data_IF_912945186360
#
_entry.id   IF_912945186360
#
_cell.length_a   1.000
_cell.length_b   1.000
_cell.length_c   1.000
_cell.angle_alpha   90.00
_cell.angle_beta   90.00
_cell.angle_gamma   90.00
#
_symmetry.space_group_name_H-M   'P 1'
#
loop_
_entity.id
_entity.type
_entity.pdbx_description
1 polymer ?
#
# COMPACT_ATOMS: atom_id res chain seq x y z
N UNK A 1 8.22 -49.59 -6.83
CA UNK A 1 7.90 -48.68 -8.59
C UNK A 1 8.62 -47.50 -8.16
N UNK A 2 9.44 -47.26 -8.85
CA UNK A 2 10.64 -46.35 -8.24
C UNK A 2 10.61 -45.26 -9.82
N UNK A 3 11.05 -44.12 -9.13
CA UNK A 3 10.59 -42.55 -10.06
C UNK A 3 11.07 -42.86 -11.59
N UNK A 4 9.90 -42.12 -12.17
CA UNK A 4 10.25 -41.57 -14.06
C UNK A 4 10.70 -40.12 -13.90
N UNK A 5 12.47 -40.45 -13.97
CA UNK A 5 13.33 -39.76 -14.62
C UNK A 5 12.84 -39.23 -15.69
N UNK A 6 12.27 -37.90 -15.93
CA UNK A 6 12.10 -37.11 -17.13
C UNK A 6 13.35 -37.20 -17.50
N UNK A 7 14.13 -37.76 -18.78
CA UNK A 7 15.69 -37.16 -19.45
C UNK A 7 15.35 -35.73 -20.28
N UNK A 8 16.07 -34.87 -18.77
CA UNK A 8 16.21 -33.53 -19.75
C UNK A 8 17.35 -33.40 -20.78
N UNK A 9 16.99 -33.22 -22.07
CA UNK A 9 17.97 -32.75 -23.36
C UNK A 9 18.84 -31.96 -22.60
N UNK A 10 20.26 -32.31 -23.01
CA UNK A 10 21.24 -31.44 -22.11
C UNK A 10 21.50 -30.27 -23.31
N UNK A 11 21.48 -29.37 -22.68
CA UNK A 11 21.64 -28.03 -23.86
C UNK A 11 23.13 -28.25 -24.00
N UNK A 12 23.52 -27.91 -25.38
CA UNK A 12 24.79 -27.15 -25.51
C UNK A 12 25.24 -26.21 -25.57
N UNK A 13 26.00 -25.39 -24.40
CA UNK A 13 26.27 -23.77 -24.62
C UNK A 13 27.45 -23.60 -24.49
N UNK A 14 27.71 -24.08 -26.50
CA UNK A 14 28.66 -23.26 -27.09
C UNK A 14 28.53 -22.78 -28.49
N UNK A 15 27.70 -22.42 -28.76
CA UNK A 15 27.06 -22.16 -30.15
C UNK A 15 27.28 -20.56 -30.29
N UNK A 16 28.72 -19.31 -29.99
CA UNK A 16 28.89 -18.19 -30.88
C UNK A 16 27.81 -17.60 -30.27
N UNK A 17 27.76 -16.37 -29.04
CA UNK A 17 27.70 -15.08 -29.06
C UNK A 17 28.02 -14.64 -30.58
N UNK A 18 27.20 -14.37 -31.11
CA UNK A 18 27.20 -12.51 -32.62
C UNK A 18 26.62 -12.01 -31.37
N UNK A 19 27.65 -10.73 -31.43
CA UNK A 19 27.34 -9.81 -30.37
C UNK A 19 26.36 -8.88 -31.35
N UNK A 20 25.39 -8.95 -31.32
CA UNK A 20 24.37 -8.09 -31.37
C UNK A 20 24.51 -6.91 -31.44
N UNK A 21 24.71 -5.95 -31.74
CA UNK A 21 24.69 -4.51 -31.18
C UNK A 21 24.29 -4.27 -29.18
N UNK A 22 24.99 -3.69 -28.99
CA UNK A 22 24.43 -3.02 -27.79
C UNK A 22 23.30 -2.24 -27.79
N UNK A 23 22.15 -3.14 -26.85
CA UNK A 23 21.25 -2.72 -26.63
C UNK A 23 21.48 -1.39 -25.70
N UNK A 24 21.45 0.22 -25.89
CA UNK A 24 21.35 0.95 -25.68
C UNK A 24 20.48 0.92 -24.48
N UNK A 25 20.65 1.02 -23.29
CA UNK A 25 19.72 1.16 -22.15
C UNK A 25 19.07 2.50 -22.46
N UNK A 26 18.17 2.83 -22.80
CA UNK A 26 17.22 3.83 -23.05
C UNK A 26 17.95 5.02 -22.18
N UNK A 27 18.59 6.13 -22.47
CA UNK A 27 19.04 7.02 -21.75
C UNK A 27 17.50 7.72 -20.59
N UNK A 28 18.16 7.69 -19.20
CA UNK A 28 16.81 8.18 -18.09
C UNK A 28 16.05 9.16 -18.37
N UNK A 29 15.34 9.37 -19.58
CA UNK A 29 14.43 10.11 -19.85
C UNK A 29 13.65 9.90 -19.16
N UNK A 30 12.73 10.87 -18.83
CA UNK A 30 11.74 11.44 -17.75
C UNK A 30 11.29 10.69 -16.60
N UNK A 31 11.26 11.24 -15.19
CA UNK A 31 10.88 10.94 -14.07
C UNK A 31 9.41 10.01 -14.59
N UNK A 32 9.68 8.96 -14.06
CA UNK A 32 8.16 8.25 -14.42
C UNK A 32 7.37 8.84 -12.94
N UNK A 33 6.17 9.56 -13.76
CA UNK A 33 5.18 10.05 -13.16
C UNK A 33 4.40 9.75 -11.84
N UNK A 34 4.95 10.21 -10.94
CA UNK A 34 5.17 9.56 -9.35
C UNK A 34 3.83 10.70 -8.72
N UNK A 35 3.17 9.95 -8.56
CA UNK A 35 2.04 10.52 -7.48
C UNK A 35 2.28 11.24 -6.08
N UNK A 36 2.50 12.19 -5.87
CA UNK A 36 3.37 12.09 -4.16
C UNK A 36 1.49 12.45 -3.21
N UNK A 37 1.95 11.45 -2.15
CA UNK A 37 0.37 11.35 -1.77
C UNK A 37 0.52 12.54 -0.67
N UNK A 38 0.03 13.32 -0.71
CA UNK A 38 -0.53 14.33 0.69
C UNK A 38 -1.10 13.94 1.72
N UNK A 39 -0.79 14.89 2.89
CA UNK A 39 -1.18 14.96 4.02
C UNK A 39 -2.94 14.71 3.95
N UNK A 40 -3.75 15.50 3.06
CA UNK A 40 -5.13 15.33 3.04
C UNK A 40 -5.09 14.18 3.00
N UNK A 41 -4.57 13.06 1.76
CA UNK A 41 -5.30 11.55 1.55
C UNK A 41 -5.00 10.90 2.77
N UNK A 42 -3.92 10.98 3.23
CA UNK A 42 -4.11 10.51 4.58
C UNK A 42 -4.64 10.73 5.45
N UNK A 43 -5.31 11.96 5.74
CA UNK A 43 -6.29 12.20 7.25
C UNK A 43 -7.80 11.35 6.67
N UNK A 44 -7.95 11.81 4.92
CA UNK A 44 -9.29 10.87 4.53
C UNK A 44 -9.26 9.12 4.91
N UNK A 45 -8.13 8.63 4.40
CA UNK A 45 -8.06 7.16 5.12
C UNK A 45 -8.09 6.96 6.12
N UNK A 46 -7.02 7.51 7.17
CA UNK A 46 -7.33 7.72 8.45
C UNK A 46 -9.00 7.98 9.53
N UNK A 47 -9.73 8.98 9.14
CA UNK A 47 -10.76 9.26 8.74
C UNK A 47 -11.63 8.25 8.97
N UNK A 48 -11.66 7.93 7.37
CA UNK A 48 -12.68 6.57 7.28
C UNK A 48 -12.06 5.22 8.57
N UNK A 49 -10.97 5.24 8.54
CA UNK A 49 -10.42 3.74 9.69
C UNK A 49 -10.96 4.13 10.90
N UNK A 50 -11.10 5.47 11.30
CA UNK A 50 -11.78 5.89 12.42
C UNK A 50 -12.91 5.37 12.91
N UNK A 51 -13.91 5.72 11.73
CA UNK A 51 -15.27 5.77 11.27
C UNK A 51 -15.50 4.39 11.29
N UNK A 52 -15.09 3.26 10.60
CA UNK A 52 -15.10 2.02 10.72
C UNK A 52 -15.02 1.72 12.04
N UNK A 53 -13.54 1.85 12.64
CA UNK A 53 -13.02 1.31 13.84
C UNK A 53 -14.08 1.67 15.20
N UNK A 54 -14.59 2.92 15.15
CA UNK A 54 -15.36 2.92 16.64
C UNK A 54 -14.45 2.81 18.01
N UNK A 55 -15.25 1.57 18.54
CA UNK A 55 -14.55 0.91 19.96
C UNK A 55 -13.83 -0.42 19.65
N UNK A 56 -14.07 -0.65 17.95
CA UNK A 56 -13.15 -1.98 17.30
C UNK A 56 -11.23 -1.65 17.50
N UNK A 57 -11.16 -2.95 17.84
CA UNK A 57 -9.81 -3.53 17.89
C UNK A 57 -9.20 -3.46 16.24
N UNK A 58 -9.75 -4.19 15.20
CA UNK A 58 -9.47 -4.91 14.15
C UNK A 58 -11.23 -4.35 13.21
N UNK A 59 -10.42 -4.73 12.01
CA UNK A 59 -11.20 -4.68 10.93
C UNK A 59 -10.53 -5.84 9.70
N UNK A 60 -11.73 -6.14 8.92
CA UNK A 60 -11.00 -6.79 8.34
C UNK A 60 -11.81 -6.87 6.72
N UNK A 61 -11.08 -7.10 5.65
CA UNK A 61 -11.28 -6.96 3.98
C UNK A 61 -11.92 -4.97 3.86
N UNK A 62 -11.33 -4.42 4.60
CA UNK A 62 -10.64 -2.79 4.50
C UNK A 62 -11.23 -2.33 3.11
N UNK A 63 -12.22 -1.97 2.34
CA UNK A 63 -11.47 -1.31 1.00
C UNK A 63 -12.20 0.44 0.97
N UNK A 64 -11.87 1.32 0.82
CA UNK A 64 -12.38 2.32 0.59
C UNK A 64 -11.60 3.16 -0.83
N UNK A 65 -12.71 3.24 -1.42
CA UNK A 65 -12.81 3.87 -2.76
C UNK A 65 -13.26 5.37 -2.62
N UNK A 66 -12.31 6.42 -3.21
CA UNK A 66 -12.71 7.97 -3.14
C UNK A 66 -12.21 8.74 -4.34
N UNK A 67 -12.77 9.83 -4.80
CA UNK A 67 -12.55 10.57 -6.19
C UNK A 67 -12.00 11.67 -5.00
N UNK A 68 -11.15 12.60 -5.78
CA UNK A 68 -10.80 13.96 -5.48
C UNK A 68 -11.55 14.97 -6.31
N UNK A 69 -11.18 16.09 -5.74
CA UNK A 69 -12.10 17.53 -6.91
C UNK A 69 -11.37 17.69 -8.43
N UNK A 70 -10.02 17.27 -8.26
CA UNK A 70 -9.15 16.75 -9.85
C UNK A 70 -9.72 15.80 -10.68
N UNK A 71 -10.72 14.83 -9.76
CA UNK A 71 -11.11 13.73 -10.54
C UNK A 71 -10.10 12.98 -10.94
N UNK A 72 -9.38 12.88 -9.81
CA UNK A 72 -8.33 11.57 -9.59
C UNK A 72 -9.11 10.72 -8.68
N UNK A 73 -8.94 9.20 -8.73
CA UNK A 73 -9.88 8.00 -7.88
C UNK A 73 -8.38 7.44 -7.24
N UNK A 74 -8.83 6.96 -6.14
CA UNK A 74 -8.38 6.51 -4.94
C UNK A 74 -8.57 4.85 -4.53
N UNK A 75 -7.73 3.94 -4.38
CA UNK A 75 -8.44 2.64 -3.80
C UNK A 75 -7.65 2.15 -2.76
N UNK A 76 -7.99 2.31 -1.53
CA UNK A 76 -7.39 1.36 -0.75
C UNK A 76 -8.12 0.29 -0.08
N UNK A 77 -7.25 -0.83 -0.09
CA UNK A 77 -7.39 -1.93 0.66
C UNK A 77 -6.81 -2.83 1.33
N UNK A 78 -7.03 -3.36 2.44
CA UNK A 78 -6.29 -4.05 3.16
C UNK A 78 -7.31 -5.11 3.83
N UNK A 79 -6.40 -6.32 3.86
CA UNK A 79 -6.77 -7.49 4.26
C UNK A 79 -7.26 -7.38 6.11
N UNK A 80 -6.39 -6.96 6.58
CA UNK A 80 -6.69 -6.73 7.64
C UNK A 80 -6.14 -5.47 8.96
N UNK A 81 -6.66 -4.67 9.30
CA UNK A 81 -6.52 -3.71 10.13
C UNK A 81 -6.54 -4.26 11.83
N UNK A 82 -5.83 -3.78 12.26
CA UNK A 82 -5.37 -4.02 13.69
C UNK A 82 -5.35 -2.89 14.45
N UNK A 83 -5.45 -2.16 15.92
CA UNK A 83 -5.14 -1.20 16.36
C UNK A 83 -5.46 -1.42 18.18
N UNK A 84 -3.83 -1.44 18.08
CA UNK A 84 -3.25 -1.01 19.76
C UNK A 84 -3.71 -0.29 20.49
N UNK A 85 -4.01 0.07 21.65
CA UNK A 85 -4.85 0.76 22.35
C UNK A 85 -4.31 1.25 23.51
N UNK A 86 -4.34 2.17 24.25
CA UNK A 86 -3.57 2.41 25.44
C UNK A 86 -4.60 3.05 25.95
N UNK A 87 -4.82 3.11 27.62
CA UNK A 87 -5.76 3.59 29.03
C UNK A 87 -4.58 4.73 29.39
N UNK A 88 -4.41 5.91 29.03
CA UNK A 88 -3.98 7.38 29.45
C UNK A 88 -4.52 7.23 30.69
N UNK A 89 -4.20 7.66 31.61
CA UNK A 89 -5.13 7.96 33.27
C UNK A 89 -4.16 9.63 33.21
N UNK A 90 -5.45 10.39 33.74
CA UNK A 90 -5.35 11.64 34.18
C UNK A 90 -6.14 12.03 34.65
N UNK A 91 -5.18 13.10 35.50
CA UNK A 91 -6.31 13.61 37.12
C UNK A 91 -7.70 13.85 36.70
N UNK A 92 -8.19 14.30 35.57
CA UNK A 92 -9.78 14.42 35.40
C UNK A 92 -10.48 12.83 34.95
N UNK A 93 -9.66 11.99 35.08
CA UNK A 93 -10.39 10.72 34.19
C UNK A 93 -9.39 9.21 33.55
N UNK A 94 -9.67 8.74 32.88
CA UNK A 94 -8.82 7.56 32.15
C UNK A 94 -9.72 7.41 30.46
N UNK A 95 -8.97 8.00 29.73
CA UNK A 95 -9.23 7.72 28.54
C UNK A 95 -8.46 6.56 27.07
N UNK A 96 -9.11 6.05 26.65
CA UNK A 96 -8.54 4.58 25.72
C UNK A 96 -8.31 5.21 24.39
N UNK A 97 -6.63 5.46 23.70
CA UNK A 97 -6.38 6.29 22.78
C UNK A 97 -5.60 5.33 21.58
N UNK A 98 -5.53 5.72 21.11
CA UNK A 98 -4.93 4.98 19.85
C UNK A 98 -3.39 4.65 19.94
N UNK A 99 -2.76 4.07 20.54
CA UNK A 99 -1.02 3.99 20.42
C UNK A 99 -0.32 3.45 19.17
N UNK A 100 -1.16 2.68 18.62
CA UNK A 100 -0.08 2.01 17.22
C UNK A 100 -1.46 1.27 15.96
N UNK A 101 -1.33 1.19 14.82
CA UNK A 101 -1.50 0.85 13.83
C UNK A 101 -0.99 -0.16 13.25
N UNK A 102 -2.07 -1.36 12.73
CA UNK A 102 -0.74 -2.51 12.24
C UNK A 102 -1.91 -2.84 10.55
N UNK A 103 -1.34 -3.53 10.11
CA UNK A 103 -1.46 -4.54 8.64
C UNK A 103 -0.71 -5.76 8.48
N UNK A 104 -1.26 -6.20 7.61
CA UNK A 104 -1.40 -7.69 7.33
C UNK A 104 -0.87 -7.62 5.98
N UNK A 105 -1.60 -7.05 5.07
CA UNK A 105 -1.50 -7.03 3.87
C UNK A 105 -2.19 -5.96 3.40
N UNK A 106 -1.88 -4.49 2.25
CA UNK A 106 -2.63 -3.46 1.62
C UNK A 106 -2.32 -3.45 0.26
N UNK A 107 -3.20 -2.55 -0.34
CA UNK A 107 -2.59 -1.94 -1.86
C UNK A 107 -3.35 -0.77 -1.66
N UNK A 108 -2.88 0.32 -2.24
CA UNK A 108 -3.17 1.82 -2.37
C UNK A 108 -2.88 1.99 -3.73
N UNK A 109 -3.84 2.09 -4.81
CA UNK A 109 -3.99 2.36 -5.82
C UNK A 109 -4.48 4.02 -6.21
N UNK A 110 -3.87 4.72 -6.89
CA UNK A 110 -4.19 6.26 -7.56
C UNK A 110 -4.65 5.96 -9.40
N UNK A 111 -5.40 6.71 -9.60
CA UNK A 111 -5.79 6.65 -11.26
C UNK A 111 -6.13 8.02 -11.37
N UNK A 112 -5.56 8.59 -12.86
CA UNK A 112 -5.93 9.73 -13.26
C UNK A 112 -7.24 9.75 -13.52
N UNK A 113 -7.62 11.16 -14.29
CA UNK A 113 -9.26 11.31 -14.33
C UNK A 113 -9.10 10.12 -16.07
N UNK A 114 -8.31 10.31 -16.23
CA UNK A 114 -8.38 8.98 -17.60
C UNK A 114 -8.50 7.78 -17.56
N UNK A 115 -8.85 7.57 -16.02
CA UNK A 115 -8.13 6.15 -15.91
C UNK A 115 -7.11 5.67 -15.79
N UNK A 116 -5.95 6.01 -15.93
CA UNK A 116 -4.49 5.42 -15.92
C UNK A 116 -4.05 5.40 -14.80
N UNK A 117 -3.44 4.16 -14.41
CA UNK A 117 -2.85 3.67 -12.62
C UNK A 117 -1.54 4.33 -13.26
N UNK A 118 -1.28 5.13 -11.83
CA UNK A 118 0.03 6.05 -11.51
C UNK A 118 0.78 5.26 -9.83
N UNK A 119 1.60 5.06 -10.14
CA UNK A 119 2.57 4.88 -9.05
C UNK A 119 2.56 5.90 -8.03
N UNK A 120 2.68 5.89 -6.75
CA UNK A 120 2.46 6.20 -5.65
C UNK A 120 3.19 5.99 -4.73
N UNK A 121 3.63 7.01 -3.75
CA UNK A 121 4.57 7.01 -2.66
C UNK A 121 3.74 6.85 -1.20
N UNK A 122 2.34 6.16 -1.67
CA UNK A 122 1.96 5.53 -0.09
C UNK A 122 2.66 4.91 0.69
N UNK A 123 2.59 5.60 1.89
CA UNK A 123 3.23 4.40 3.50
C UNK A 123 1.77 4.11 4.65
N UNK A 124 1.59 2.87 4.52
CA UNK A 124 0.98 2.78 5.40
C UNK A 124 1.38 3.09 7.32
N UNK A 125 2.60 3.07 7.00
CA UNK A 125 3.12 3.37 8.54
C UNK A 125 2.99 4.56 8.75
N UNK A 126 2.84 5.66 7.72
CA UNK A 126 1.98 7.34 8.41
C UNK A 126 1.13 7.37 8.05
N UNK A 127 0.00 6.32 8.20
CA UNK A 127 -1.28 6.40 8.53
C UNK A 127 -1.43 6.67 10.33
N UNK A 128 -0.44 6.28 11.00
CA UNK A 128 -0.61 6.51 12.62
C UNK A 128 -0.46 7.70 13.10
N UNK A 129 0.44 8.54 12.05
CA UNK A 129 0.34 9.83 12.28
C UNK A 129 -0.66 10.62 12.33
N UNK A 130 -2.21 10.38 11.60
CA UNK A 130 -3.16 10.67 11.17
C UNK A 130 -4.09 10.33 11.63
N UNK A 131 -4.27 8.88 12.29
CA UNK A 131 -5.23 8.65 12.71
C UNK A 131 -5.31 9.06 14.77
N UNK A 132 -6.02 9.97 14.78
CA UNK A 132 -6.60 10.92 16.47
C UNK A 132 -6.84 10.07 17.21
N UNK A 133 -6.16 10.10 18.34
CA UNK A 133 -6.96 9.74 19.83
C UNK A 133 -8.61 10.21 19.98
N UNK A 134 -9.50 8.84 19.58
CA UNK A 134 -11.04 9.67 19.92
C UNK A 134 -11.57 9.95 21.31
N UNK A 135 -11.63 11.05 21.14
CA UNK A 135 -12.31 11.64 22.53
C UNK A 135 -13.47 11.36 22.71
#
# INVERSE_FOLDING_TARGET
MYDEYIDYPSIEWDKGLQATSKSECPAPSDQIPYFRIGAAIYRQVAGILQDMLGDRNCLSNVKIDWEDEDGNSYTFTDSSVWVYRKRVRFPEGSMEVVDDLGSGWWEFHSYTPEGDEKINDFQFSKLKEYICLTE
#
